data_IF_915042259211
#
_entry.id   IF_915042259211
#
_cell.length_a   1.000
_cell.length_b   1.000
_cell.length_c   1.000
_cell.angle_alpha   90.00
_cell.angle_beta   90.00
_cell.angle_gamma   90.00
#
_symmetry.space_group_name_H-M   'P 1'
#
loop_
_entity.id
_entity.type
_entity.pdbx_description
1 polymer ?
#
# COMPACT_ATOMS: atom_id res chain seq x y z
N UNK A 1 -17.63 -24.43 -24.77
CA UNK A 1 -16.39 -25.14 -24.38
C UNK A 1 -15.06 -24.57 -22.98
N UNK A 2 -15.39 -24.73 -22.44
CA UNK A 2 -14.36 -24.08 -21.19
C UNK A 2 -13.25 -24.96 -21.09
N UNK A 3 -11.75 -23.88 -21.59
CA UNK A 3 -10.63 -24.75 -21.52
C UNK A 3 -10.33 -23.90 -20.17
N UNK A 4 -9.89 -24.90 -19.31
CA UNK A 4 -9.77 -25.37 -17.93
C UNK A 4 -8.46 -24.88 -18.16
N UNK A 5 -7.63 -23.65 -17.25
CA UNK A 5 -6.57 -22.97 -16.91
C UNK A 5 -6.31 -23.47 -15.82
N UNK A 6 -6.00 -24.80 -15.29
CA UNK A 6 -5.87 -25.34 -14.22
C UNK A 6 -4.50 -25.27 -14.17
N UNK A 7 -4.00 -24.40 -12.48
CA UNK A 7 -3.38 -24.20 -11.78
C UNK A 7 -1.79 -24.24 -12.43
N UNK A 8 -1.48 -23.55 -13.23
CA UNK A 8 0.59 -23.07 -14.35
C UNK A 8 0.39 -21.75 -14.05
N UNK A 9 -0.64 -21.00 -13.17
CA UNK A 9 -0.44 -19.17 -12.91
C UNK A 9 0.89 -19.46 -11.59
N UNK A 10 1.68 -19.98 -11.44
CA UNK A 10 2.43 -19.97 -10.53
C UNK A 10 3.68 -19.57 -11.04
N UNK A 11 4.10 -19.69 -12.64
CA UNK A 11 5.02 -18.63 -13.03
C UNK A 11 4.49 -17.64 -13.91
N UNK A 12 3.97 -16.87 -13.09
CA UNK A 12 3.82 -15.11 -13.65
C UNK A 12 4.76 -14.43 -14.58
N UNK A 13 4.44 -13.49 -15.72
CA UNK A 13 5.29 -13.40 -16.38
C UNK A 13 6.66 -12.38 -15.49
N UNK A 14 7.27 -12.44 -15.68
CA UNK A 14 8.71 -11.93 -14.64
C UNK A 14 8.43 -10.43 -15.40
N UNK A 15 8.15 -10.56 -16.95
CA UNK A 15 8.24 -9.41 -17.15
C UNK A 15 7.17 -8.24 -16.94
N UNK A 16 5.74 -8.88 -16.55
CA UNK A 16 4.55 -8.19 -16.11
C UNK A 16 5.33 -7.45 -15.02
N UNK A 17 5.73 -8.15 -14.27
CA UNK A 17 6.15 -7.89 -13.00
C UNK A 17 7.08 -6.79 -12.56
N UNK A 18 7.92 -6.78 -13.88
CA UNK A 18 9.20 -6.22 -13.95
C UNK A 18 8.84 -4.20 -14.51
N UNK A 19 7.62 -4.79 -15.32
CA UNK A 19 7.20 -3.24 -16.22
C UNK A 19 6.31 -3.05 -14.78
N UNK A 20 5.70 -3.68 -13.95
CA UNK A 20 4.86 -3.04 -12.77
C UNK A 20 6.02 -2.41 -12.00
N UNK A 21 7.17 -3.01 -11.43
CA UNK A 21 7.48 -2.03 -10.68
C UNK A 21 8.22 -1.19 -11.36
N UNK A 22 8.16 -0.81 -12.09
CA UNK A 22 9.13 0.28 -13.07
C UNK A 22 8.17 1.47 -13.06
N UNK A 23 6.24 1.00 -13.08
CA UNK A 23 5.51 1.77 -13.09
C UNK A 23 5.14 2.58 -11.91
N UNK A 24 5.62 1.93 -11.02
CA UNK A 24 5.40 2.34 -9.74
C UNK A 24 6.56 3.30 -8.67
N UNK A 25 7.60 2.91 -9.73
CA UNK A 25 8.64 3.69 -9.39
C UNK A 25 8.06 5.81 -9.63
N UNK A 26 8.49 6.21 -7.88
CA UNK A 26 8.41 7.81 -7.96
C UNK A 26 7.11 7.75 -7.82
N UNK A 27 6.07 7.06 -7.91
CA UNK A 27 4.27 7.25 -7.71
C UNK A 27 4.49 8.14 -6.32
N UNK A 28 3.50 8.84 -5.90
CA UNK A 28 2.82 10.19 -5.23
C UNK A 28 2.00 9.80 -4.65
N UNK A 29 1.57 9.47 -3.10
CA UNK A 29 0.29 9.71 -3.14
C UNK A 29 -0.05 10.95 -2.05
N UNK A 30 -1.44 11.47 -2.71
CA UNK A 30 -2.03 12.74 -1.98
C UNK A 30 -2.15 12.40 -0.56
N UNK A 31 -1.60 13.37 0.21
CA UNK A 31 -1.61 13.37 2.08
C UNK A 31 -0.88 12.29 2.53
N UNK A 32 -0.33 11.67 1.63
CA UNK A 32 1.01 10.98 2.77
C UNK A 32 1.87 11.43 3.75
N UNK A 33 2.33 10.94 4.43
CA UNK A 33 2.70 11.03 5.90
C UNK A 33 4.36 11.28 5.33
N UNK A 34 5.25 12.30 5.83
CA UNK A 34 6.68 12.25 5.57
C UNK A 34 7.17 11.40 6.51
N UNK A 35 7.89 10.11 6.21
CA UNK A 35 7.96 8.98 7.28
C UNK A 35 9.82 9.81 7.86
N UNK A 36 10.00 10.83 7.15
CA UNK A 36 11.44 11.39 7.63
C UNK A 36 11.64 12.50 8.65
N UNK A 37 10.63 12.44 9.32
CA UNK A 37 9.99 13.17 10.14
C UNK A 37 9.64 13.02 11.63
N UNK A 38 9.98 12.59 12.61
CA UNK A 38 9.70 11.61 13.78
C UNK A 38 8.73 12.58 14.67
N UNK A 39 8.08 12.10 15.39
CA UNK A 39 7.36 12.75 16.35
C UNK A 39 7.87 14.05 16.84
N UNK A 40 9.03 14.36 16.95
CA UNK A 40 9.30 15.10 17.46
C UNK A 40 9.27 16.59 16.67
N UNK A 41 9.13 16.40 15.27
CA UNK A 41 9.11 17.63 14.23
C UNK A 41 7.51 18.29 14.02
N UNK A 42 6.62 17.94 15.42
CA UNK A 42 5.38 18.72 15.33
C UNK A 42 5.94 20.21 15.38
N UNK A 43 7.15 20.78 15.46
CA UNK A 43 6.75 22.32 14.93
C UNK A 43 5.91 22.74 13.75
N UNK A 44 4.72 22.78 13.96
CA UNK A 44 3.53 23.96 13.55
C UNK A 44 4.71 24.64 12.58
N UNK A 45 4.29 24.32 11.48
CA UNK A 45 4.55 25.44 9.98
C UNK A 45 3.29 25.99 10.09
N UNK A 46 2.88 26.51 11.00
CA UNK A 46 1.75 27.48 11.38
C UNK A 46 1.86 28.99 10.41
N UNK A 47 1.65 28.84 9.23
CA UNK A 47 1.41 30.06 8.26
C UNK A 47 -0.19 29.97 8.22
N UNK A 48 -0.98 30.86 8.30
CA UNK A 48 -2.19 31.52 8.94
C UNK A 48 -3.42 30.53 7.78
N UNK A 49 -2.98 29.94 6.57
CA UNK A 49 -4.10 29.59 6.04
C UNK A 49 -3.56 28.14 6.04
N UNK A 50 -2.97 27.80 6.43
CA UNK A 50 -2.85 26.01 6.87
C UNK A 50 -3.63 25.63 7.89
N UNK A 51 -5.04 25.10 7.29
CA UNK A 51 -6.10 24.15 7.96
C UNK A 51 -5.14 22.92 8.24
N UNK A 52 -5.09 22.75 9.20
CA UNK A 52 -4.30 21.46 9.92
C UNK A 52 -4.64 19.99 8.96
N UNK A 53 -3.93 19.71 8.05
CA UNK A 53 -3.85 18.91 7.06
C UNK A 53 -3.75 17.95 8.08
N UNK A 54 -4.81 17.12 8.18
CA UNK A 54 -4.99 15.66 9.20
C UNK A 54 -4.37 14.68 8.10
N UNK A 55 -2.93 14.53 8.84
CA UNK A 55 -1.82 13.64 8.41
C UNK A 55 -2.80 12.38 8.09
N UNK A 56 -2.82 11.86 6.63
CA UNK A 56 -3.25 10.92 6.24
C UNK A 56 -2.97 9.54 7.30
N UNK A 57 -1.78 9.08 7.50
CA UNK A 57 -1.81 8.63 8.77
C UNK A 57 -2.71 8.23 9.96
N UNK A 58 -2.52 9.54 10.58
CA UNK A 58 -3.51 9.64 11.63
C UNK A 58 -5.22 9.20 11.61
N UNK A 59 -5.56 9.30 9.59
CA UNK A 59 -7.56 8.62 9.50
C UNK A 59 -7.16 7.24 9.20
N UNK A 60 -6.09 7.16 8.72
CA UNK A 60 -5.69 5.33 8.72
C UNK A 60 -5.76 4.84 9.84
N UNK A 61 -4.90 4.93 10.90
CA UNK A 61 -4.97 5.12 12.49
C UNK A 61 -5.96 4.58 12.80
N UNK A 62 -7.37 5.70 12.77
CA UNK A 62 -8.52 5.65 12.89
C UNK A 62 -9.30 4.42 12.10
N UNK A 63 -9.13 4.15 10.67
CA UNK A 63 -9.88 3.46 10.01
C UNK A 63 -9.23 2.20 10.45
N UNK A 64 -8.06 2.20 10.70
CA UNK A 64 -8.02 0.61 11.58
C UNK A 64 -8.66 0.14 12.58
N UNK A 65 -8.83 1.02 13.52
CA UNK A 65 -9.29 0.48 14.37
C UNK A 65 -11.17 0.96 14.64
N UNK A 66 -11.41 1.75 13.95
CA UNK A 66 -13.04 0.84 13.86
C UNK A 66 -13.06 -0.54 13.02
N UNK A 67 -12.24 -0.94 12.54
CA UNK A 67 -12.10 -2.08 11.33
C UNK A 67 -11.99 -2.85 12.78
N UNK A 68 -11.31 -3.24 13.51
CA UNK A 68 -10.56 -3.53 14.72
C UNK A 68 -11.92 -4.25 15.45
N UNK A 69 -12.79 -3.43 15.98
CA UNK A 69 -14.03 -2.82 17.04
C UNK A 69 -14.87 -3.47 16.27
N UNK A 70 -15.21 -3.49 14.75
CA UNK A 70 -16.02 -4.09 14.15
C UNK A 70 -15.97 -5.77 13.66
N UNK A 71 -14.82 -5.74 13.51
CA UNK A 71 -14.10 -7.43 13.31
C UNK A 71 -14.37 -8.11 14.83
N UNK A 72 -14.23 -7.74 15.82
CA UNK A 72 -14.27 -8.01 17.29
C UNK A 72 -15.60 -8.55 17.69
N UNK A 73 -16.99 -7.62 16.83
CA UNK A 73 -18.24 -7.70 16.75
C UNK A 73 -18.71 -8.58 15.97
N UNK A 74 -17.81 -9.48 15.00
CA UNK A 74 -18.34 -10.33 13.91
C UNK A 74 -19.09 -9.60 12.83
N UNK A 75 -18.89 -7.80 12.76
CA UNK A 75 -19.89 -7.29 12.24
C UNK A 75 -19.37 -6.33 11.31
N UNK A 76 -18.23 -6.72 10.62
CA UNK A 76 -17.68 -5.60 9.77
C UNK A 76 -18.73 -4.76 8.82
N UNK A 77 -18.90 -3.74 8.83
CA UNK A 77 -19.79 -2.76 8.08
C UNK A 77 -19.31 -1.81 8.28
N UNK A 78 -19.66 -0.99 6.80
CA UNK A 78 -19.70 0.65 7.23
C UNK A 78 -20.08 1.30 7.63
N UNK A 79 -19.89 1.50 9.09
CA UNK A 79 -20.32 2.59 9.98
C UNK A 79 -20.26 3.77 9.35
N UNK A 80 -21.28 4.77 10.56
CA UNK A 80 -21.24 6.02 9.86
C UNK A 80 -19.95 7.34 10.20
N UNK A 81 -19.47 6.50 11.15
CA UNK A 81 -17.61 6.97 11.64
C UNK A 81 -16.79 6.72 10.67
N UNK A 82 -16.76 5.70 9.97
CA UNK A 82 -16.27 5.07 9.16
C UNK A 82 -16.31 5.99 7.77
N UNK A 83 -17.46 6.19 7.09
CA UNK A 83 -17.94 7.04 6.09
C UNK A 83 -17.33 8.52 6.26
N UNK A 84 -17.39 8.88 7.70
CA UNK A 84 -16.95 10.64 8.05
C UNK A 84 -15.23 10.88 7.39
N UNK A 85 -14.77 9.24 8.02
CA UNK A 85 -13.22 9.09 7.66
C UNK A 85 -12.82 9.01 6.91
N UNK A 86 -14.21 8.52 5.88
CA UNK A 86 -13.35 8.65 3.98
C UNK A 86 -13.63 9.78 3.70
N UNK A 87 -14.46 10.64 4.38
CA UNK A 87 -14.85 11.97 3.70
C UNK A 87 -13.53 13.23 4.40
N UNK A 88 -13.00 13.08 5.15
CA UNK A 88 -12.13 13.36 5.55
C UNK A 88 -10.54 13.18 4.62
N UNK A 89 -10.39 11.57 4.14
CA UNK A 89 -9.68 11.34 3.44
C UNK A 89 -9.83 12.13 2.07
N UNK A 90 -11.47 12.45 1.36
CA UNK A 90 -11.54 12.76 0.25
C UNK A 90 -11.02 14.21 0.12
N UNK A 91 -11.28 14.86 1.46
CA UNK A 91 -10.58 16.28 1.68
C UNK A 91 -9.14 16.42 1.58
N UNK A 92 -8.44 15.65 1.81
CA UNK A 92 -7.10 15.19 1.79
C UNK A 92 -6.94 14.92 0.39
N UNK A 93 -7.27 14.72 -0.81
CA UNK A 93 -7.26 14.71 -2.05
C UNK A 93 -7.31 15.75 -3.01
N UNK A 94 -8.61 16.44 -2.73
CA UNK A 94 -9.24 17.53 -3.46
C UNK A 94 -8.97 18.64 -3.96
N UNK A 95 -7.50 18.89 -2.77
CA UNK A 95 -6.60 19.57 -3.19
C UNK A 95 -5.79 20.11 -4.21
N UNK A 96 -5.72 19.45 -5.20
CA UNK A 96 -5.03 19.42 -6.39
C UNK A 96 -5.86 19.97 -7.67
N UNK A 97 -5.19 20.63 -8.48
CA UNK A 97 -5.80 21.06 -9.52
C UNK A 97 -6.51 20.80 -10.71
N UNK A 98 -6.50 19.15 -10.40
CA UNK A 98 -6.87 18.43 -11.30
C UNK A 98 -8.02 16.98 -11.21
N UNK A 99 -8.38 17.51 -9.87
CA UNK A 99 -9.13 16.11 -9.14
C UNK A 99 -10.63 16.18 -9.54
N UNK A 100 -11.34 15.31 -9.67
CA UNK A 100 -12.50 14.56 -9.00
C UNK A 100 -12.82 15.53 -7.75
N UNK A 101 -14.21 16.24 -8.13
CA UNK A 101 -14.71 17.07 -6.41
C UNK A 101 -14.38 16.14 -5.03
N UNK A 102 -14.49 17.11 -4.10
CA UNK A 102 -15.12 16.45 -2.83
C UNK A 102 -15.62 14.74 -3.49
N UNK A 103 -16.95 15.57 -3.53
CA UNK A 103 -18.11 14.38 -2.81
C UNK A 103 -18.09 13.25 -4.24
N UNK A 104 -17.71 13.92 -5.43
CA UNK A 104 -17.19 12.50 -6.16
C UNK A 104 -16.06 11.57 -5.31
N UNK A 105 -14.85 12.14 -5.33
CA UNK A 105 -14.14 11.41 -4.36
C UNK A 105 -14.22 10.72 -3.28
N UNK A 106 -14.81 10.87 -2.63
CA UNK A 106 -15.73 10.54 -1.16
C UNK A 106 -16.86 9.51 -1.71
N UNK A 107 -17.52 9.43 -2.71
CA UNK A 107 -18.26 8.84 -3.29
C UNK A 107 -17.34 7.48 -3.73
N UNK A 108 -16.60 7.57 -4.33
CA UNK A 108 -15.95 6.60 -5.07
C UNK A 108 -14.93 5.96 -3.94
N UNK A 109 -14.19 6.04 -3.30
CA UNK A 109 -13.90 5.87 -1.75
C UNK A 109 -15.06 4.86 -1.12
N UNK A 110 -16.19 5.56 -0.73
CA UNK A 110 -17.25 4.53 -0.12
C UNK A 110 -17.63 3.57 -0.62
N UNK A 111 -17.56 3.38 -2.27
CA UNK A 111 -18.07 2.64 -3.11
C UNK A 111 -16.34 1.09 -2.89
N UNK A 112 -15.28 2.06 -2.58
CA UNK A 112 -14.31 1.08 -2.59
C UNK A 112 -14.12 0.49 -1.03
N UNK A 113 -14.49 1.11 -0.23
CA UNK A 113 -14.56 0.68 1.05
C UNK A 113 -15.69 -0.69 1.15
N UNK A 114 -16.64 -0.75 0.36
CA UNK A 114 -17.36 -1.64 0.12
C UNK A 114 -17.30 -3.21 -0.34
N UNK A 115 -16.49 -2.95 -1.53
CA UNK A 115 -15.26 -4.08 -2.12
C UNK A 115 -14.19 -4.40 -1.43
N UNK A 116 -13.85 -3.56 -0.36
CA UNK A 116 -12.67 -3.71 1.13
C UNK A 116 -13.37 -4.97 2.17
N UNK A 117 -14.54 -4.47 2.34
CA UNK A 117 -15.39 -5.56 3.66
C UNK A 117 -15.39 -6.84 2.96
N UNK A 118 -15.73 -6.56 1.98
CA UNK A 118 -16.40 -7.99 0.42
C UNK A 118 -15.02 -9.00 0.76
N UNK A 119 -13.68 -7.97 0.56
CA UNK A 119 -12.18 -8.95 0.53
C UNK A 119 -11.96 -9.73 1.63
N UNK A 120 -11.90 -8.51 3.16
CA UNK A 120 -11.59 -8.56 4.57
C UNK A 120 -11.93 -10.01 4.84
N UNK A 121 -13.64 -10.14 4.62
CA UNK A 121 -14.47 -11.42 5.18
C UNK A 121 -14.06 -12.20 4.24
N UNK A 122 -13.78 -12.45 3.64
CA UNK A 122 -13.16 -13.18 2.51
C UNK A 122 -12.61 -13.85 3.10
N UNK A 123 -11.46 -13.17 3.54
CA UNK A 123 -10.00 -14.21 3.79
C UNK A 123 -10.25 -14.82 4.94
N UNK A 124 -11.13 -14.10 5.78
CA UNK A 124 -11.28 -14.98 6.94
C UNK A 124 -10.49 -14.96 8.26
N UNK A 125 -9.57 -13.98 8.53
CA UNK A 125 -8.57 -13.52 9.11
C UNK A 125 -8.59 -12.03 9.62
N UNK A 126 -7.81 -11.63 10.71
CA UNK A 126 -7.64 -10.34 11.53
C UNK A 126 -6.71 -9.81 11.03
N UNK A 127 -6.53 -8.50 10.41
CA UNK A 127 -5.09 -7.73 9.92
C UNK A 127 -4.03 -7.59 11.12
N UNK A 128 -2.75 -7.97 10.73
CA UNK A 128 -1.66 -7.61 11.86
C UNK A 128 -2.30 -6.23 12.52
N UNK A 129 -1.74 -6.03 13.92
CA UNK A 129 -1.52 -4.91 14.29
C UNK A 129 -0.24 -4.34 14.26
N UNK A 130 0.23 -3.07 13.82
CA UNK A 130 0.85 -1.96 14.00
C UNK A 130 0.65 -1.13 15.20
N UNK A 131 2.25 -2.09 15.70
CA UNK A 131 2.34 -1.58 17.31
C UNK A 131 2.53 0.35 17.70
N UNK A 132 2.48 0.59 18.62
CA UNK A 132 2.23 2.05 18.93
C UNK A 132 3.47 2.67 18.41
N UNK A 133 4.65 1.45 18.84
CA UNK A 133 6.06 2.14 18.70
C UNK A 133 6.21 3.05 17.22
N UNK A 134 5.73 2.77 16.36
CA UNK A 134 5.27 2.49 15.01
C UNK A 134 4.13 3.38 14.29
N UNK A 135 3.98 4.72 15.42
CA UNK A 135 2.37 5.28 14.85
C UNK A 135 2.75 6.35 13.54
N UNK A 136 3.82 6.44 13.32
CA UNK A 136 4.42 7.06 12.52
C UNK A 136 5.01 6.72 11.02
N UNK A 137 4.95 5.10 10.97
CA UNK A 137 4.43 4.43 9.77
C UNK A 137 2.78 4.68 8.53
N UNK A 138 2.25 4.85 9.63
CA UNK A 138 0.79 5.25 8.97
C UNK A 138 0.74 6.07 7.92
N UNK A 139 0.12 5.91 7.18
CA UNK A 139 0.11 6.64 5.70
C UNK A 139 1.32 7.28 4.93
N UNK A 140 2.65 6.82 5.35
CA UNK A 140 3.57 6.73 4.89
C UNK A 140 3.72 6.73 3.66
N UNK A 141 5.07 7.01 2.33
CA UNK A 141 4.82 6.42 1.24
C UNK A 141 5.08 4.86 1.01
N UNK A 142 5.95 4.63 1.74
CA UNK A 142 6.36 3.04 1.89
C UNK A 142 5.03 2.22 1.72
N UNK A 143 4.44 2.24 2.95
CA UNK A 143 3.30 1.94 3.12
C UNK A 143 2.13 2.21 2.31
N UNK A 144 1.85 3.27 1.60
CA UNK A 144 0.48 3.47 1.06
C UNK A 144 1.26 2.81 -0.58
N UNK A 145 2.30 2.44 -0.61
CA UNK A 145 2.94 2.10 -2.16
C UNK A 145 2.94 0.32 -1.85
N UNK A 146 2.62 -0.02 -0.56
CA UNK A 146 2.40 -1.70 -0.62
C UNK A 146 0.81 -1.80 -0.71
N UNK A 147 0.29 -0.90 -0.28
CA UNK A 147 -1.06 -0.40 -0.58
C UNK A 147 -1.57 -0.85 -1.54
N UNK A 148 -0.89 -0.19 -2.46
CA UNK A 148 -0.81 0.46 -3.70
C UNK A 148 -1.19 -1.39 -4.55
N UNK A 149 -0.17 -1.66 -4.53
CA UNK A 149 0.41 -3.30 -5.28
C UNK A 149 -0.82 -3.98 -4.73
N UNK A 150 -1.12 -4.08 -3.59
CA UNK A 150 -2.39 -5.08 -3.45
C UNK A 150 -3.54 -4.88 -4.35
N UNK A 151 -3.85 -3.42 -4.11
CA UNK A 151 -5.07 -3.60 -4.75
C UNK A 151 -4.98 -3.26 -6.48
N UNK A 152 -3.54 -3.31 -6.74
CA UNK A 152 -3.63 -3.28 -8.64
C UNK A 152 -3.36 -4.69 -8.79
N UNK A 153 -2.90 -5.64 -7.78
CA UNK A 153 -3.14 -7.05 -7.82
C UNK A 153 -4.04 -8.04 -7.46
N UNK A 154 -5.34 -7.56 -7.01
CA UNK A 154 -6.03 -8.56 -5.48
C UNK A 154 -6.98 -9.15 -6.99
N UNK A 155 -7.17 -10.18 -7.48
CA UNK A 155 -7.83 -11.38 -8.73
C UNK A 155 -9.26 -10.80 -8.46
N UNK A 156 -10.06 -10.30 -7.92
CA UNK A 156 -11.58 -9.69 -7.95
C UNK A 156 -10.83 -8.19 -8.98
N UNK A 157 -9.99 -7.58 -8.80
CA UNK A 157 -9.88 -6.03 -9.77
C UNK A 157 -9.53 -7.15 -11.67
N UNK A 158 -8.50 -8.10 -11.31
CA UNK A 158 -8.07 -8.48 -12.55
C UNK A 158 -9.00 -9.25 -13.22
N UNK A 159 -9.94 -10.14 -12.62
CA UNK A 159 -10.93 -10.95 -13.39
C UNK A 159 -12.50 -9.94 -13.73
N UNK A 160 -12.71 -9.34 -13.09
CA UNK A 160 -13.75 -8.27 -13.45
C UNK A 160 -13.65 -7.04 -14.02
N UNK A 161 -12.12 -6.83 -14.40
CA UNK A 161 -11.42 -5.88 -15.16
C UNK A 161 -12.43 -4.47 -14.24
N UNK A 162 -12.36 -5.00 -13.11
CA UNK A 162 -13.10 -3.79 -12.39
C UNK A 162 -11.58 -2.57 -12.07
N UNK A 163 -11.88 -1.40 -12.14
CA UNK A 163 -10.69 -0.36 -11.51
C UNK A 163 -10.08 -0.85 -10.34
N UNK A 164 -8.80 -0.81 -9.69
CA UNK A 164 -8.54 -1.01 -8.41
C UNK A 164 -9.02 0.18 -7.45
N UNK A 165 -9.07 -0.49 -6.58
CA UNK A 165 -9.53 0.35 -5.18
C UNK A 165 -8.28 1.38 -4.92
N UNK A 166 -8.93 2.09 -4.16
CA UNK A 166 -7.85 3.30 -3.56
C UNK A 166 -6.71 2.77 -2.73
N UNK A 167 -5.58 2.91 -2.63
CA UNK A 167 -4.28 2.33 -2.01
C UNK A 167 -4.16 1.94 -0.29
N UNK A 168 -5.37 2.96 0.08
CA UNK A 168 -5.54 3.17 1.62
C UNK A 168 -6.13 1.82 1.59
N UNK A 169 -7.21 1.47 0.94
CA UNK A 169 -7.84 -0.04 1.48
C UNK A 169 -6.70 -1.45 1.41
N UNK A 170 -5.93 -1.51 0.56
CA UNK A 170 -4.68 -2.08 0.27
C UNK A 170 -3.58 -2.24 1.39
N UNK A 171 -3.73 -0.96 1.91
CA UNK A 171 -2.75 -0.79 3.58
C UNK A 171 -3.91 -1.33 4.57
N UNK A 172 -4.74 -1.09 4.62
CA UNK A 172 -6.22 -1.66 5.83
C UNK A 172 -6.08 -3.24 5.70
N UNK A 173 -5.81 -3.74 4.87
CA UNK A 173 -5.51 -5.29 4.80
C UNK A 173 -4.17 -5.60 5.26
N UNK A 174 -2.86 -5.27 5.33
CA UNK A 174 -2.26 -5.63 6.20
C UNK A 174 -1.57 -4.48 6.72
N UNK A 175 -1.59 -3.88 7.76
CA UNK A 175 -1.14 -2.03 8.47
C UNK A 175 0.50 -2.70 8.14
N UNK A 176 1.02 -3.76 8.46
CA UNK A 176 2.49 -3.73 9.35
C UNK A 176 2.97 -4.00 7.26
N UNK A 177 2.48 -4.72 6.71
CA UNK A 177 3.04 -4.31 5.19
C UNK A 177 4.32 -3.60 4.82
N UNK A 178 4.63 -4.37 4.34
CA UNK A 178 6.33 -3.08 3.81
C UNK A 178 6.88 -2.83 4.76
N UNK A 179 7.11 -2.90 5.87
CA UNK A 179 7.96 -2.49 7.02
C UNK A 179 9.08 -3.00 6.46
N UNK A 180 10.52 -2.60 6.62
CA UNK A 180 11.61 -3.22 6.34
C UNK A 180 12.03 -3.56 8.16
N UNK A 181 12.17 -5.33 7.12
CA UNK A 181 12.95 -5.98 8.67
C UNK A 181 11.55 -7.26 8.87
N UNK A 182 11.94 -7.88 10.15
CA UNK A 182 10.88 -8.92 9.98
C UNK A 182 10.03 -8.67 11.27
N UNK A 183 8.53 -8.57 10.85
CA UNK A 183 7.52 -8.17 11.71
C UNK A 183 7.72 -6.28 12.00
N UNK A 184 7.61 -6.15 13.70
CA UNK A 184 7.72 -4.80 14.19
C UNK A 184 9.00 -4.46 14.51
N UNK A 185 10.42 -4.58 14.19
CA UNK A 185 11.68 -4.56 14.95
C UNK A 185 12.22 -3.20 14.31
N UNK A 186 11.43 -1.91 15.25
CA UNK A 186 11.36 -0.69 15.05
C UNK A 186 12.98 -0.24 14.94
N UNK A 187 14.20 -0.79 15.12
CA UNK A 187 15.29 -0.38 15.30
C UNK A 187 15.85 -1.17 14.05
N UNK A 188 15.21 -1.70 13.37
CA UNK A 188 16.27 -2.44 11.70
C UNK A 188 15.24 -1.27 10.97
N UNK A 189 13.72 -0.81 11.14
CA UNK A 189 13.16 -0.25 10.09
C UNK A 189 13.87 1.29 10.44
N UNK A 190 13.89 2.23 11.34
CA UNK A 190 14.68 2.99 11.46
C UNK A 190 16.15 3.04 10.97
N UNK A 191 16.38 2.17 10.77
CA UNK A 191 18.29 2.10 10.10
C UNK A 191 18.23 2.05 8.82
N UNK A 192 17.44 1.05 8.44
CA UNK A 192 17.52 0.89 7.02
C UNK A 192 16.59 1.76 5.79
N UNK A 193 15.54 2.31 6.77
CA UNK A 193 14.35 2.78 5.94
C UNK A 193 15.13 4.04 5.19
N UNK A 194 14.43 4.32 4.19
CA UNK A 194 15.00 5.39 3.01
C UNK A 194 13.53 5.10 2.35
N UNK A 195 12.84 6.61 2.29
CA UNK A 195 11.41 7.02 1.48
C UNK A 195 11.29 6.74 -0.02
N UNK A 196 12.35 6.77 -0.43
CA UNK A 196 12.44 6.75 -1.79
C UNK A 196 14.06 5.63 -2.43
N UNK A 197 13.96 4.54 -1.11
CA UNK A 197 15.52 3.89 -1.35
C UNK A 197 15.04 2.68 -1.34
N UNK A 198 16.25 1.49 -2.54
CA UNK A 198 15.94 0.62 -3.07
C UNK A 198 15.07 -0.33 -1.79
N UNK A 199 15.48 -0.38 -0.55
CA UNK A 199 14.96 -0.97 0.59
C UNK A 199 12.76 -0.53 0.72
N UNK A 200 13.02 0.71 0.58
CA UNK A 200 11.54 0.36 0.58
C UNK A 200 10.61 0.38 -0.36
N UNK A 201 10.98 0.43 -1.87
CA UNK A 201 10.79 -0.20 -3.06
C UNK A 201 10.33 -1.72 -2.73
N UNK A 202 11.84 -2.59 -2.41
CA UNK A 202 11.48 -3.85 -1.85
C UNK A 202 10.60 -4.10 -1.50
N UNK A 203 10.96 -4.17 0.23
CA UNK A 203 9.84 -4.27 1.21
C UNK A 203 8.54 -4.26 0.90
N UNK A 204 8.48 -3.25 0.30
CA UNK A 204 6.31 -2.66 -0.06
C UNK A 204 5.92 -3.89 -1.39
N UNK A 205 6.81 -3.92 -2.44
CA UNK A 205 6.31 -4.81 -3.45
C UNK A 205 6.69 -6.27 -2.73
N UNK A 206 7.57 -6.75 -2.22
CA UNK A 206 7.82 -8.06 -1.38
C UNK A 206 6.88 -8.59 -0.64
N UNK A 207 6.43 -7.88 0.38
CA UNK A 207 5.72 -7.94 1.25
C UNK A 207 4.31 -7.94 0.65
N UNK A 208 3.90 -7.09 -0.14
CA UNK A 208 2.57 -6.80 -0.88
C UNK A 208 2.21 -8.34 -1.70
N UNK A 209 3.20 -8.65 -2.22
CA UNK A 209 3.13 -10.52 -3.51
C UNK A 209 3.22 -11.31 -2.18
N UNK A 210 3.97 -11.32 -1.13
CA UNK A 210 3.64 -12.18 -0.15
C UNK A 210 2.46 -12.30 0.40
N UNK A 211 1.66 -11.16 0.88
CA UNK A 211 0.16 -10.80 1.40
C UNK A 211 -0.40 -11.88 0.46
N UNK A 212 -0.49 -10.91 -0.99
CA UNK A 212 -1.32 -11.75 -1.41
C UNK A 212 -1.22 -13.16 -1.80
N UNK A 213 -0.25 -13.76 -2.34
CA UNK A 213 0.53 -15.12 -2.61
C UNK A 213 -0.10 -16.05 -1.02
N UNK A 214 -0.21 -15.82 0.31
CA UNK A 214 -0.59 -16.00 1.48
C UNK A 214 -2.07 -15.96 1.37
N UNK A 215 -2.64 -15.14 1.19
CA UNK A 215 -4.44 -14.53 1.80
C UNK A 215 -5.27 -14.69 0.40
N UNK A 216 -4.49 -14.61 -0.72
CA UNK A 216 -5.79 -14.67 -1.68
C UNK A 216 -5.27 -15.29 -2.93
N UNK A 217 -4.10 -16.77 -2.35
CA UNK A 217 -3.49 -17.53 -3.33
C UNK A 217 -3.27 -16.85 -4.97
N UNK A 218 -2.86 -15.94 -5.22
CA UNK A 218 -2.50 -15.22 -6.00
C UNK A 218 -0.94 -14.45 -6.22
N UNK A 219 -0.65 -13.92 -7.28
CA UNK A 219 0.29 -13.06 -7.54
C UNK A 219 1.78 -13.88 -7.46
N UNK A 220 2.78 -13.06 -7.33
CA UNK A 220 3.74 -13.86 -7.66
C UNK A 220 4.83 -14.46 -6.50
N UNK A 221 3.84 -14.07 -5.52
CA UNK A 221 5.05 -14.48 -4.15
C UNK A 221 5.99 -13.88 -4.02
N UNK A 222 6.98 -13.90 -2.78
CA UNK A 222 7.75 -13.30 -2.12
C UNK A 222 9.18 -12.81 -3.19
N UNK A 223 9.04 -14.31 -3.80
CA UNK A 223 10.18 -14.16 -4.64
C UNK A 223 9.44 -13.71 -6.42
N UNK A 224 8.90 -12.26 -6.35
CA UNK A 224 8.14 -12.26 -6.95
C UNK A 224 9.08 -12.08 -8.96
N UNK A 225 10.74 -11.57 -8.64
CA UNK A 225 11.03 -12.00 -9.68
C UNK A 225 11.75 -12.94 -10.34
N UNK A 226 11.07 -14.33 -9.68
CA UNK A 226 10.97 -15.39 -9.70
C UNK A 226 13.19 -16.41 -9.43
N UNK A 227 13.86 -15.25 -9.01
CA UNK A 227 14.90 -15.21 -8.63
C UNK A 227 15.08 -15.49 -6.72
N UNK A 228 15.80 -16.56 -6.57
CA UNK A 228 16.01 -16.80 -5.04
C UNK A 228 15.72 -18.26 -4.76
N UNK A 229 16.83 -18.56 -3.76
CA UNK A 229 17.12 -19.78 -3.16
C UNK A 229 15.99 -20.32 -2.30
N UNK A 230 14.86 -19.92 -1.67
CA UNK A 230 13.84 -20.28 -1.17
C UNK A 230 12.82 -20.02 -2.16
N UNK A 231 11.60 -20.82 -1.72
CA UNK A 231 10.33 -20.79 -2.96
C UNK A 231 9.80 -19.51 -2.38
N UNK A 232 8.47 -19.21 -3.27
CA UNK A 232 7.72 -17.80 -3.46
C UNK A 232 6.89 -17.45 -2.32
N UNK A 233 6.47 -18.21 -1.59
CA UNK A 233 5.98 -18.49 -0.11
C UNK A 233 6.75 -18.32 1.26
N UNK A 234 8.07 -18.18 0.89
CA UNK A 234 9.17 -17.84 1.66
C UNK A 234 9.47 -16.18 2.30
N UNK A 235 8.76 -15.64 3.42
CA UNK A 235 9.28 -13.69 3.51
C UNK A 235 10.86 -14.04 3.21
N UNK A 236 12.01 -15.31 3.30
CA UNK A 236 13.29 -15.01 2.78
C UNK A 236 13.86 -15.08 1.33
N UNK A 237 12.78 -15.41 0.86
CA UNK A 237 12.04 -15.38 -0.41
C UNK A 237 12.94 -14.21 -1.61
N UNK A 238 13.46 -14.25 -2.31
CA UNK A 238 13.63 -12.81 -3.18
C UNK A 238 14.46 -11.55 -2.74
N UNK A 239 14.78 -11.48 -1.30
CA UNK A 239 15.23 -10.45 -0.85
C UNK A 239 16.50 -9.92 -1.83
N UNK A 240 17.82 -11.10 -1.55
CA UNK A 240 18.70 -10.47 -2.15
C UNK A 240 18.46 -9.84 -3.82
N UNK A 241 17.90 -10.55 -4.23
CA UNK A 241 17.33 -9.89 -5.93
C UNK A 241 16.78 -9.29 -6.22
N UNK A 242 15.87 -8.99 -5.35
CA UNK A 242 14.93 -8.13 -5.24
C UNK A 242 15.28 -6.34 -5.20
N UNK A 243 16.25 -6.54 -3.75
CA UNK A 243 17.02 -5.55 -3.07
C UNK A 243 18.21 -5.13 -4.34
N UNK A 244 18.91 -6.06 -5.30
CA UNK A 244 19.64 -5.77 -6.59
C UNK A 244 18.59 -5.36 -7.41
N UNK A 245 17.93 -5.81 -7.58
CA UNK A 245 17.07 -5.10 -9.14
C UNK A 245 16.64 -4.00 -8.53
N UNK A 246 16.59 -3.03 -7.32
CA UNK A 246 15.28 -1.99 -7.30
C UNK A 246 16.96 -1.12 -6.73
N UNK A 247 18.21 -1.81 -6.68
CA UNK A 247 19.12 -0.48 -6.66
C UNK A 247 19.55 -0.21 -8.15
N UNK A 248 19.71 -1.31 -8.94
CA UNK A 248 19.69 -0.77 -9.92
C UNK A 248 18.77 -0.10 -11.34
N UNK A 249 17.80 -0.73 -10.63
CA UNK A 249 16.57 0.47 -11.46
C UNK A 249 16.60 1.75 -10.86
N UNK A 250 16.87 1.82 -9.61
CA UNK A 250 16.98 3.51 -9.30
C UNK A 250 17.66 3.87 -9.18
N UNK A 251 19.52 2.96 -9.59
CA UNK A 251 20.02 3.42 -10.09
C UNK A 251 20.37 4.34 -11.39
N UNK A 252 19.88 3.48 -12.29
CA UNK A 252 19.28 3.89 -13.73
C UNK A 252 18.03 5.35 -14.33
N UNK A 253 17.18 5.41 -12.77
CA UNK A 253 16.81 6.26 -12.64
C UNK A 253 16.95 7.81 -12.73
N UNK A 254 18.55 7.39 -11.92
CA UNK A 254 18.78 9.07 -11.43
C UNK A 254 19.97 9.88 -13.04
N UNK A 255 19.82 9.98 -13.56
CA UNK A 255 20.33 10.76 -14.37
C UNK A 255 19.12 12.02 -14.55
N UNK A 256 19.47 12.79 -14.53
CA UNK A 256 18.32 14.26 -14.96
C UNK A 256 17.25 14.37 -15.19
N UNK A 257 16.12 13.80 -15.34
CA UNK A 257 14.77 13.57 -15.64
C UNK A 257 14.09 13.99 -14.07
N UNK A 258 14.72 13.49 -13.52
CA UNK A 258 14.30 13.84 -11.45
C UNK A 258 13.27 15.17 -11.11
N UNK A 259 13.52 16.52 -12.59
CA UNK A 259 12.85 17.77 -12.50
C UNK A 259 11.47 17.64 -13.92
N UNK A 260 10.60 16.68 -13.53
CA UNK A 260 9.76 16.89 -13.82
C UNK A 260 8.04 16.49 -13.40
N UNK A 261 7.41 16.83 -12.78
CA UNK A 261 6.10 16.43 -12.50
C UNK A 261 5.52 15.00 -13.36
N UNK A 262 5.50 14.14 -13.03
CA UNK A 262 4.53 13.01 -13.25
C UNK A 262 3.58 12.11 -12.10
N UNK A 263 2.50 13.05 -12.37
CA UNK A 263 1.36 12.74 -11.47
C UNK A 263 0.57 11.44 -12.58
N UNK A 264 0.88 10.14 -11.67
CA UNK A 264 0.23 9.03 -12.87
C UNK A 264 -0.86 9.10 -12.38
N UNK A 265 -1.98 9.24 -12.74
CA UNK A 265 -3.00 9.02 -13.12
C UNK A 265 -3.56 7.20 -13.72
N UNK A 266 -4.36 6.36 -12.98
CA UNK A 266 -5.13 5.39 -13.44
C UNK A 266 -6.47 4.95 -12.33
#
# INVERSE_FOLDING_TARGET
MGNWISVERGKENVGAVKNYCESVVFVRFYGQTNSMKGPQDHEEVDGPDHHPKTQLGHILNKLDQEIRKASAAHQLEITDEFKELLRDVAKSRVCTKECENEEECHKRLLGDAEKFVAIYKKRGCESEVLHQDHSFYWGTRQQMLFGKVIVDWLPEHIETKTPPMDPIFGTLLNPTGGLVGPGDLKWMHDSLFDDLGPFAYHSAVHDAFGYLKTNHNSGPGYCYLNKGIFGDWSPFGGQLFGLRYWNGLLGEAQPEEAKADQFVFK
#
